data_IF_000284757838
#
_entry.id   IF_000284757838
#
_cell.length_a   1.000
_cell.length_b   1.000
_cell.length_c   1.000
_cell.angle_alpha   90.00
_cell.angle_beta   90.00
_cell.angle_gamma   90.00
#
_symmetry.space_group_name_H-M   'P 1'
#
loop_
_entity.id
_entity.type
_entity.pdbx_description
1 polymer ?
#
# COMPACT_ATOMS: atom_id res chain seq x y z
N UNK A 1 -12.08 -2.76 -34.11
CA UNK A 1 -12.65 -1.83 -34.39
C UNK A 1 -13.34 -1.09 -33.52
N UNK A 2 -13.12 0.06 -32.96
CA UNK A 2 -13.29 0.94 -31.93
C UNK A 2 -15.11 1.51 -31.63
N UNK A 3 -15.65 0.96 -33.08
CA UNK A 3 -17.44 1.37 -33.20
C UNK A 3 -17.97 -0.03 -32.90
N UNK A 4 -19.14 -0.01 -32.41
CA UNK A 4 -20.17 -1.07 -31.67
C UNK A 4 -21.09 -0.10 -30.37
N UNK A 5 -22.38 -1.01 -30.17
CA UNK A 5 -23.00 -0.82 -28.78
C UNK A 5 -22.56 -1.29 -27.99
N UNK A 6 -20.88 -2.41 -27.14
CA UNK A 6 -20.91 -2.89 -26.16
C UNK A 6 -19.92 -1.85 -25.58
N UNK A 7 -19.51 -2.38 -24.23
CA UNK A 7 -18.16 -1.61 -23.89
C UNK A 7 -16.76 -1.61 -24.38
N UNK A 8 -16.48 -0.67 -24.68
CA UNK A 8 -15.56 0.08 -25.88
C UNK A 8 -13.96 -1.07 -25.26
N UNK A 9 -13.47 -1.55 -25.93
CA UNK A 9 -12.02 -2.46 -25.64
C UNK A 9 -11.24 -1.13 -25.19
N UNK A 10 -10.66 -1.11 -24.03
CA UNK A 10 -9.54 -0.53 -23.50
C UNK A 10 -8.91 0.51 -24.34
N UNK A 11 -8.07 -0.49 -25.53
CA UNK A 11 -7.29 0.00 -26.00
C UNK A 11 -8.42 1.72 -27.27
N UNK A 12 -9.51 1.61 -27.16
CA UNK A 12 -10.02 2.92 -27.79
C UNK A 12 -10.09 3.98 -27.08
N UNK A 13 -9.83 3.50 -25.31
CA UNK A 13 -10.11 4.90 -24.41
C UNK A 13 -9.50 6.17 -25.11
N UNK A 14 -9.67 7.33 -24.96
CA UNK A 14 -8.99 8.65 -25.31
C UNK A 14 -8.48 9.40 -24.01
N UNK A 15 -7.56 10.24 -24.06
CA UNK A 15 -7.11 11.16 -23.25
C UNK A 15 -8.73 11.78 -21.82
N UNK A 16 -8.53 12.19 -21.04
CA UNK A 16 -9.80 12.61 -20.50
C UNK A 16 -11.41 11.36 -20.16
N UNK A 17 -10.80 10.35 -20.94
CA UNK A 17 -11.96 9.16 -20.32
C UNK A 17 -11.94 8.50 -18.75
N UNK A 18 -12.75 8.69 -18.62
CA UNK A 18 -13.74 7.89 -17.07
C UNK A 18 -13.52 6.30 -17.41
N UNK A 19 -12.59 5.40 -16.71
CA UNK A 19 -12.66 3.55 -17.14
C UNK A 19 -13.16 3.25 -15.76
N UNK A 20 -13.73 2.23 -15.49
CA UNK A 20 -14.23 1.71 -14.79
C UNK A 20 -13.22 0.49 -14.88
N UNK A 21 -12.52 0.06 -13.64
CA UNK A 21 -11.19 -0.86 -13.48
C UNK A 21 -11.74 -1.18 -11.82
N UNK A 22 -10.85 -2.53 -11.77
CA UNK A 22 -10.71 -3.07 -10.31
C UNK A 22 -9.37 -3.32 -9.95
N UNK A 23 -8.82 -3.27 -8.84
CA UNK A 23 -7.58 -2.92 -8.00
C UNK A 23 -6.70 -3.58 -8.47
N UNK A 24 -6.64 -5.16 -8.66
CA UNK A 24 -6.08 -6.12 -9.60
C UNK A 24 -5.70 -6.07 -10.26
N UNK A 25 -6.27 -5.12 -11.49
CA UNK A 25 -5.81 -4.39 -12.81
C UNK A 25 -4.79 -3.70 -12.76
N UNK A 26 -4.43 -2.63 -11.89
CA UNK A 26 -3.41 -1.76 -11.97
C UNK A 26 -2.02 -2.40 -12.13
N UNK A 27 -1.05 -1.58 -12.63
CA UNK A 27 0.14 -1.89 -12.41
C UNK A 27 1.12 -0.70 -12.35
N UNK A 28 1.69 -0.84 -11.04
CA UNK A 28 2.66 0.28 -10.86
C UNK A 28 3.65 0.71 -11.58
N UNK A 29 3.74 1.91 -11.43
CA UNK A 29 5.14 2.66 -12.10
C UNK A 29 5.84 3.62 -11.49
N UNK A 30 5.65 2.97 -10.27
CA UNK A 30 6.81 3.65 -9.08
C UNK A 30 7.02 2.30 -7.90
N UNK A 31 8.26 2.28 -7.75
CA UNK A 31 8.96 1.32 -6.73
C UNK A 31 8.34 1.58 -5.21
N UNK A 32 8.34 2.49 -4.85
CA UNK A 32 8.35 3.39 -3.58
C UNK A 32 7.15 4.05 -3.02
N UNK A 33 6.95 3.77 -1.86
CA UNK A 33 5.90 4.76 -0.99
C UNK A 33 6.75 4.99 0.05
N UNK A 34 5.94 5.91 0.63
CA UNK A 34 5.79 6.60 2.96
C UNK A 34 4.71 5.23 2.56
N UNK A 35 5.27 4.91 3.43
CA UNK A 35 4.43 3.94 4.33
C UNK A 35 3.42 4.18 5.30
N UNK A 36 4.24 5.48 5.88
CA UNK A 36 3.53 6.13 6.80
C UNK A 36 2.25 6.67 6.77
N UNK A 37 2.46 7.56 5.45
CA UNK A 37 1.40 7.79 4.56
C UNK A 37 -0.23 6.57 4.48
N UNK A 38 0.56 5.51 4.11
CA UNK A 38 -0.74 4.16 4.02
C UNK A 38 -0.75 4.17 5.54
N UNK A 39 -0.15 3.77 6.29
CA UNK A 39 -0.40 3.69 7.55
C UNK A 39 -1.52 4.71 8.38
N UNK A 40 -1.41 5.99 7.96
CA UNK A 40 -1.90 6.99 8.31
C UNK A 40 -3.82 6.71 7.75
N UNK A 41 -4.00 5.97 6.88
CA UNK A 41 -5.24 6.02 5.87
C UNK A 41 -5.51 4.30 6.46
N UNK A 42 -4.69 3.69 6.76
CA UNK A 42 -5.75 2.44 7.34
C UNK A 42 -5.57 2.48 8.93
N UNK A 43 -4.81 3.23 9.34
CA UNK A 43 -5.48 3.43 10.85
C UNK A 43 -7.06 4.52 11.11
N UNK A 44 -7.32 5.03 9.69
CA UNK A 44 -8.53 6.19 10.45
C UNK A 44 -9.35 5.18 9.39
N UNK A 45 -9.29 4.32 8.66
CA UNK A 45 -10.60 3.58 8.02
C UNK A 45 -10.88 2.05 8.80
N UNK A 46 -9.42 1.35 9.73
CA UNK A 46 -9.75 0.64 10.39
C UNK A 46 -10.61 1.03 11.72
N UNK A 47 -10.77 2.48 12.02
CA UNK A 47 -11.28 2.89 13.37
C UNK A 47 -12.67 3.30 13.14
N UNK A 48 -13.42 3.52 14.17
CA UNK A 48 -14.93 3.94 14.60
C UNK A 48 -15.11 5.06 14.60
N UNK A 49 -13.73 6.12 14.51
CA UNK A 49 -14.12 7.65 15.17
C UNK A 49 -14.53 8.19 14.28
N UNK A 50 -15.16 7.75 12.87
CA UNK A 50 -15.42 8.65 12.21
C UNK A 50 -16.97 8.75 12.62
N UNK A 51 -17.72 7.76 12.39
CA UNK A 51 -18.85 6.84 12.70
C UNK A 51 -19.16 7.80 14.31
N UNK A 52 -17.97 7.71 15.60
CA UNK A 52 -18.74 8.04 16.73
C UNK A 52 -18.40 9.63 16.67
N UNK A 53 -18.00 10.31 15.70
CA UNK A 53 -18.56 11.50 15.33
C UNK A 53 -19.45 12.05 14.75
N UNK A 54 -20.38 11.02 14.22
CA UNK A 54 -22.05 11.20 13.55
C UNK A 54 -21.02 11.32 11.83
N UNK A 55 -20.24 10.99 11.63
CA UNK A 55 -19.88 11.10 10.38
C UNK A 55 -20.33 9.65 9.41
N UNK A 56 -19.71 9.33 8.56
CA UNK A 56 -19.08 7.88 8.03
C UNK A 56 -17.76 8.03 7.95
N UNK A 57 -17.65 6.62 7.73
CA UNK A 57 -16.28 6.37 8.09
C UNK A 57 -15.42 6.49 6.71
N UNK A 58 -14.40 7.83 7.23
CA UNK A 58 -13.68 8.09 6.20
C UNK A 58 -13.33 7.60 5.10
N UNK A 59 -13.32 6.08 4.92
CA UNK A 59 -12.80 5.43 3.82
C UNK A 59 -13.95 5.47 2.35
N UNK A 60 -14.99 5.59 3.10
CA UNK A 60 -16.44 5.56 2.00
C UNK A 60 -16.21 7.23 1.24
N UNK A 61 -15.73 8.19 1.77
CA UNK A 61 -15.89 9.64 1.14
C UNK A 61 -14.20 9.80 0.23
N UNK A 62 -12.82 8.91 0.90
CA UNK A 62 -11.87 9.21 0.08
C UNK A 62 -12.51 7.84 -1.52
N UNK A 63 -13.22 7.00 -1.21
CA UNK A 63 -13.61 6.44 -2.29
C UNK A 63 -14.18 7.15 -3.40
N UNK A 64 -15.16 7.84 -2.84
CA UNK A 64 -16.32 8.64 -3.64
C UNK A 64 -15.38 9.67 -4.24
N UNK A 65 -14.88 10.33 -3.82
CA UNK A 65 -13.67 11.12 -4.54
C UNK A 65 -12.63 10.82 -4.99
N UNK A 66 -11.84 9.51 -5.10
CA UNK A 66 -11.20 9.08 -6.01
C UNK A 66 -11.91 8.56 -7.06
N UNK A 67 -13.06 8.07 -7.20
CA UNK A 67 -14.53 7.48 -8.04
C UNK A 67 -14.43 8.63 -8.97
N UNK A 68 -14.67 9.93 -8.66
CA UNK A 68 -14.85 11.07 -9.34
C UNK A 68 -16.63 11.28 -8.57
N UNK A 69 -17.05 10.82 -7.57
CA UNK A 69 -18.26 11.24 -7.08
C UNK A 69 -18.40 12.18 -6.12
N UNK A 70 -17.21 12.73 -5.48
CA UNK A 70 -17.42 14.12 -4.56
C UNK A 70 -17.10 13.06 -3.02
N UNK A 71 -18.18 13.34 -2.36
CA UNK A 71 -18.18 12.57 -0.59
C UNK A 71 -18.70 11.12 -0.61
N UNK A 72 -19.14 10.40 0.43
CA UNK A 72 -20.32 9.65 0.83
C UNK A 72 -21.21 10.46 1.00
N UNK A 73 -22.54 10.03 0.24
CA UNK A 73 -24.32 10.97 0.75
C UNK A 73 -24.85 10.11 1.65
N UNK A 74 -24.36 8.50 1.93
CA UNK A 74 -25.32 7.52 2.28
C UNK A 74 -24.46 6.24 2.63
N UNK A 75 -24.38 5.31 3.51
CA UNK A 75 -23.73 4.28 4.09
C UNK A 75 -24.59 3.03 4.50
N UNK A 76 -24.92 2.54 4.15
CA UNK A 76 -25.74 1.04 5.08
C UNK A 76 -24.89 0.33 6.01
N UNK A 77 -25.70 -0.08 6.97
CA UNK A 77 -25.07 -1.08 8.06
C UNK A 77 -24.33 -2.19 7.21
N UNK A 78 -22.97 -2.40 7.35
CA UNK A 78 -22.42 -3.34 6.65
C UNK A 78 -21.97 -3.13 5.30
N UNK A 79 -21.77 -1.46 5.14
CA UNK A 79 -21.37 -1.11 3.56
C UNK A 79 -19.71 -2.09 3.50
N UNK A 80 -19.36 -1.65 2.41
CA UNK A 80 -17.82 -2.06 2.03
C UNK A 80 -17.84 -1.78 0.74
N UNK A 81 -16.62 -1.30 0.59
CA UNK A 81 -16.21 -0.76 -0.62
C UNK A 81 -15.55 -1.38 -1.96
N UNK A 82 -15.69 -2.78 -1.48
CA UNK A 82 -16.10 -4.31 -2.92
C UNK A 82 -17.40 -4.50 -3.00
N UNK A 83 -18.27 -3.69 -2.09
CA UNK A 83 -19.73 -3.87 -2.32
C UNK A 83 -20.40 -2.08 -2.90
N UNK A 84 -19.99 -1.13 -3.98
CA UNK A 84 -20.29 0.10 -3.48
C UNK A 84 -21.77 0.22 -4.28
N UNK A 85 -22.39 -0.91 -4.22
CA UNK A 85 -24.06 -0.43 -3.82
C UNK A 85 -24.49 -0.40 -2.66
N UNK A 86 -24.24 -0.74 -1.80
CA UNK A 86 -24.01 -0.95 -0.79
C UNK A 86 -23.84 0.67 0.13
N UNK A 87 -23.47 1.85 -0.82
CA UNK A 87 -23.03 2.76 -0.49
C UNK A 87 -23.79 3.95 -1.52
N UNK A 88 -23.53 5.32 -0.89
CA UNK A 88 -23.85 6.70 -2.40
C UNK A 88 -23.07 7.90 -2.25
N UNK A 89 -22.62 8.19 -3.27
CA UNK A 89 -22.07 9.40 -3.03
C UNK A 89 -22.25 10.68 -3.53
N UNK A 90 -22.29 11.52 -3.00
CA UNK A 90 -22.99 13.14 -3.11
C UNK A 90 -23.39 13.56 -4.79
N UNK A 91 -22.15 12.88 -5.69
CA UNK A 91 -22.80 13.47 -7.41
C UNK A 91 -22.72 11.91 -7.83
N UNK A 92 -23.63 11.86 -8.49
CA UNK A 92 -24.20 10.56 -9.46
C UNK A 92 -23.39 10.39 -10.26
N UNK A 93 -23.58 8.87 -10.73
CA UNK A 93 -22.51 8.34 -11.89
C UNK A 93 -22.92 9.39 -13.11
N UNK A 94 -22.36 9.99 -14.11
CA UNK A 94 -22.44 10.49 -15.23
C UNK A 94 -22.97 11.76 -15.10
N UNK A 95 -22.69 12.60 -13.72
CA UNK A 95 -23.08 13.83 -13.90
C UNK A 95 -21.56 14.64 -12.49
N UNK A 96 -20.38 14.33 -13.18
CA UNK A 96 -18.90 14.40 -12.49
C UNK A 96 -18.72 15.60 -13.43
N UNK A 97 -18.47 16.57 -12.55
CA UNK A 97 -17.82 17.87 -12.91
C UNK A 97 -16.52 17.68 -13.13
N UNK A 98 -15.83 19.13 -14.07
CA UNK A 98 -14.74 19.10 -13.43
C UNK A 98 -13.68 19.17 -12.42
N UNK A 99 -14.59 19.82 -11.43
CA UNK A 99 -14.08 19.89 -10.05
C UNK A 99 -14.27 18.34 -9.89
N UNK A 100 -15.15 17.40 -9.82
CA UNK A 100 -14.99 16.30 -9.06
C UNK A 100 -14.32 15.22 -9.95
N UNK A 101 -13.84 15.54 -11.28
CA UNK A 101 -12.29 14.93 -11.85
C UNK A 101 -11.45 15.26 -11.65
N UNK A 102 -11.70 16.50 -11.23
CA UNK A 102 -9.64 16.98 -11.02
C UNK A 102 -9.34 16.22 -9.76
N UNK A 103 -9.48 16.04 -8.78
CA UNK A 103 -8.69 14.77 -7.97
C UNK A 103 -8.72 13.05 -8.44
N UNK A 104 -9.17 12.69 -9.03
CA UNK A 104 -9.64 11.38 -9.24
C UNK A 104 -7.97 10.91 -10.27
N UNK A 105 -7.90 9.64 -9.61
CA UNK A 105 -6.59 9.04 -9.81
C UNK A 105 -6.16 8.67 -11.44
N UNK A 106 -5.65 8.56 -11.83
CA UNK A 106 -5.13 8.64 -12.95
C UNK A 106 -4.01 7.52 -13.80
N UNK A 107 -3.88 7.11 -14.89
CA UNK A 107 -3.43 5.87 -15.72
C UNK A 107 -3.66 6.07 -17.10
N UNK A 108 -2.28 5.61 -17.60
CA UNK A 108 -2.32 5.36 -18.95
C UNK A 108 -2.58 3.84 -19.60
N UNK A 109 -3.15 4.08 -20.87
CA UNK A 109 -3.45 2.69 -21.26
C UNK A 109 -2.07 2.38 -21.72
N UNK A 110 -1.56 1.14 -21.57
CA UNK A 110 -0.35 0.36 -22.44
C UNK A 110 -0.24 -0.64 -23.49
N UNK A 111 0.78 -1.61 -23.65
CA UNK A 111 0.23 -2.28 -24.81
C UNK A 111 -0.41 -3.51 -24.21
N UNK A 112 -1.82 -3.69 -25.25
CA UNK A 112 -2.14 -4.86 -24.75
C UNK A 112 -3.65 -4.26 -24.15
N UNK A 113 -3.94 -3.38 -24.04
CA UNK A 113 -5.13 -2.49 -22.85
C UNK A 113 -4.64 -2.62 -21.33
N UNK A 114 -2.95 -3.03 -20.81
CA UNK A 114 -2.93 -2.90 -19.93
C UNK A 114 -2.87 -1.57 -18.96
N UNK A 115 -2.96 -1.10 -17.90
CA UNK A 115 -3.30 0.44 -17.08
C UNK A 115 -2.13 0.44 -16.28
N UNK A 116 -1.64 1.12 -16.37
CA UNK A 116 -0.47 1.51 -16.06
C UNK A 116 -1.14 3.53 -15.16
N UNK A 117 -0.30 3.03 -13.56
CA UNK A 117 -1.40 4.00 -12.58
C UNK A 117 0.40 5.45 -13.56
N UNK A 118 -0.49 6.59 -13.41
CA UNK A 118 0.00 8.00 -12.97
C UNK A 118 -0.19 8.83 -11.89
N UNK A 119 -1.05 8.33 -11.03
CA UNK A 119 -1.58 8.84 -9.96
C UNK A 119 -1.99 7.98 -9.00
N UNK A 120 -2.25 8.35 -7.40
CA UNK A 120 -2.49 6.86 -6.77
C UNK A 120 -2.66 5.84 -5.99
N UNK A 121 -1.52 5.66 -6.39
CA UNK A 121 -0.45 4.05 -5.66
C UNK A 121 -0.38 4.34 -4.40
N UNK A 122 -0.72 5.38 -3.09
CA UNK A 122 -0.68 5.56 -1.88
C UNK A 122 -2.34 5.22 -1.37
N UNK A 123 -3.72 5.99 -2.54
CA UNK A 123 -4.87 5.60 -1.84
C UNK A 123 -5.09 4.00 -2.20
N UNK A 124 -5.09 4.03 -3.33
CA UNK A 124 -5.76 2.59 -4.08
C UNK A 124 -4.65 1.21 -3.37
N UNK A 125 -3.53 1.52 -2.63
CA UNK A 125 -2.85 0.92 -1.87
C UNK A 125 -3.04 0.70 -0.44
N UNK A 126 -4.16 2.08 -0.42
CA UNK A 126 -4.65 2.03 0.89
C UNK A 126 -6.25 1.24 0.97
N UNK A 127 -6.70 1.34 -0.26
CA UNK A 127 -8.03 0.67 -0.28
C UNK A 127 -7.87 -0.79 -0.26
N UNK A 128 -6.65 -1.05 -1.07
CA UNK A 128 -6.16 -2.62 -1.26
C UNK A 128 -6.27 -3.31 0.28
N UNK A 129 -5.37 -2.34 0.97
CA UNK A 129 -4.94 -2.60 2.42
C UNK A 129 -5.65 -2.91 3.53
N UNK A 130 -6.74 -1.75 3.24
CA UNK A 130 -7.67 -1.47 4.45
C UNK A 130 -8.89 -2.80 4.26
N UNK A 131 -10.08 -2.01 5.74
CA UNK A 131 -11.04 -2.83 6.33
C UNK A 131 -11.68 -3.77 4.77
N UNK A 132 -11.85 -3.90 3.80
CA UNK A 132 -12.78 -3.58 2.63
C UNK A 132 -11.77 -4.26 1.45
N UNK A 133 -10.47 -4.51 1.23
CA UNK A 133 -9.57 -4.48 0.53
C UNK A 133 -9.80 -5.79 -0.42
N UNK A 134 -10.01 -5.54 -1.63
CA UNK A 134 -9.82 -6.69 -2.67
C UNK A 134 -9.49 -6.77 -3.84
N UNK A 135 -8.61 -7.38 -4.32
CA UNK A 135 -8.41 -6.80 -5.72
C UNK A 135 -9.52 -7.16 -7.03
N UNK A 136 -10.86 -7.48 -6.36
CA UNK A 136 -11.77 -7.37 -6.85
C UNK A 136 -12.54 -5.71 -6.58
N UNK A 137 -11.71 -4.91 -5.96
CA UNK A 137 -12.71 -3.87 -5.45
C UNK A 137 -12.72 -2.41 -6.41
N UNK A 138 -14.26 -2.43 -7.05
CA UNK A 138 -14.13 -1.60 -8.42
C UNK A 138 -13.85 -0.37 -8.12
N UNK A 139 -13.17 0.69 -9.30
CA UNK A 139 -13.29 2.23 -8.89
C UNK A 139 -12.92 2.35 -10.46
N UNK A 140 -12.47 4.04 -10.61
CA UNK A 140 -13.33 4.41 -11.53
C UNK A 140 -11.86 5.57 -11.67
N UNK A 141 -10.70 5.51 -13.09
CA UNK A 141 -9.86 6.18 -13.03
C UNK A 141 -9.95 7.18 -14.30
N UNK A 142 -9.41 7.99 -14.44
CA UNK A 142 -8.95 9.11 -15.73
C UNK A 142 -7.82 8.97 -16.27
N UNK A 143 -8.48 8.63 -17.54
CA UNK A 143 -7.05 8.09 -18.84
C UNK A 143 -6.13 9.45 -19.08
N UNK A 144 -5.14 9.71 -18.41
CA UNK A 144 -4.53 10.49 -18.88
C UNK A 144 -3.24 10.68 -20.81
N UNK A 145 -3.36 9.07 -20.75
CA UNK A 145 -2.64 9.11 -22.46
C UNK A 145 -2.81 7.56 -22.46
N UNK A 146 -3.36 7.17 -24.38
CA UNK A 146 -3.36 6.07 -24.73
C UNK A 146 -2.35 5.40 -25.43
N UNK A 147 -1.53 4.98 -25.01
CA UNK A 147 -0.17 3.94 -26.03
C UNK A 147 -0.45 2.54 -26.12
N UNK A 148 -1.48 1.92 -26.23
CA UNK A 148 -1.90 0.82 -26.72
C UNK A 148 -1.08 0.39 -27.53
N UNK A 149 -0.68 1.01 -28.76
CA UNK A 149 -0.37 0.93 -30.32
C UNK A 149 1.27 0.34 -30.19
N UNK A 150 1.96 1.11 -29.18
CA UNK A 150 3.30 0.91 -29.01
C UNK A 150 3.41 -0.50 -28.69
N UNK A 151 4.76 -1.00 -29.08
CA UNK A 151 5.70 -2.02 -28.65
C UNK A 151 6.17 -1.67 -27.17
N UNK A 152 6.19 -3.31 -26.19
CA UNK A 152 6.45 -2.61 -24.84
C UNK A 152 8.22 -1.81 -25.06
N UNK A 153 9.09 -2.00 -25.78
CA UNK A 153 10.07 -1.30 -25.44
C UNK A 153 10.03 0.12 -25.30
N UNK A 154 9.12 0.41 -26.92
CA UNK A 154 8.45 1.98 -27.44
C UNK A 154 7.72 2.43 -25.81
N UNK A 155 6.53 1.87 -25.48
CA UNK A 155 6.05 2.16 -24.15
C UNK A 155 6.62 2.71 -23.54
N UNK A 156 7.44 1.75 -22.70
CA UNK A 156 8.64 2.71 -21.51
C UNK A 156 9.37 3.27 -21.86
N UNK A 157 9.91 3.54 -23.18
CA UNK A 157 10.89 4.83 -23.49
C UNK A 157 9.66 5.90 -23.27
N UNK A 158 8.71 5.42 -24.30
CA UNK A 158 7.40 7.23 -23.67
C UNK A 158 7.06 7.30 -22.59
N UNK A 159 7.03 6.32 -21.59
CA UNK A 159 6.36 6.35 -20.18
C UNK A 159 7.77 7.01 -19.80
N UNK A 160 8.76 7.20 -19.78
CA UNK A 160 10.18 7.14 -19.05
C UNK A 160 10.49 9.41 -19.78
N UNK A 161 10.50 8.91 -21.11
CA UNK A 161 10.64 10.37 -21.63
C UNK A 161 9.68 11.30 -20.91
N UNK A 162 8.09 10.56 -20.99
CA UNK A 162 7.63 11.81 -20.27
C UNK A 162 7.14 12.49 -18.99
N UNK A 163 8.33 11.27 -18.02
CA UNK A 163 7.79 11.54 -16.81
C UNK A 163 6.96 11.18 -16.45
N UNK A 164 6.25 9.75 -16.95
CA UNK A 164 5.14 9.18 -15.92
C UNK A 164 5.33 8.04 -15.59
N UNK A 165 6.60 7.99 -15.11
CA UNK A 165 7.35 6.53 -14.41
C UNK A 165 8.42 7.40 -13.50
N UNK A 166 8.15 6.93 -12.10
CA UNK A 166 9.40 7.06 -11.28
C UNK A 166 10.48 5.89 -10.99
N UNK A 167 11.32 6.14 -11.53
CA UNK A 167 12.76 5.13 -11.72
C UNK A 167 13.52 5.30 -10.83
N UNK A 168 13.32 5.71 -9.84
CA UNK A 168 14.03 5.69 -8.06
C UNK A 168 13.60 4.97 -6.92
N UNK A 169 14.72 4.14 -6.82
CA UNK A 169 14.31 3.62 -4.94
C UNK A 169 14.37 4.08 -3.86
N UNK A 170 13.89 3.85 -2.79
CA UNK A 170 13.92 4.15 -1.50
C UNK A 170 15.15 4.80 -1.15
N UNK A 171 16.36 4.94 -1.73
CA UNK A 171 17.44 5.50 -1.42
C UNK A 171 17.82 6.63 -2.49
N UNK A 172 16.86 6.62 -3.52
CA UNK A 172 16.96 7.57 -4.58
C UNK A 172 17.74 7.22 -5.49
N UNK A 173 18.31 5.61 -5.40
CA UNK A 173 19.02 5.13 -6.83
C UNK A 173 18.10 5.20 -7.90
N UNK A 174 18.83 4.76 -8.84
CA UNK A 174 18.04 4.54 -10.25
C UNK A 174 17.55 3.05 -10.28
N UNK A 175 16.34 3.15 -10.97
CA UNK A 175 15.60 1.34 -10.87
C UNK A 175 15.20 1.41 -12.48
N UNK A 176 15.59 -0.32 -12.57
CA UNK A 176 15.05 -0.17 -14.20
C UNK A 176 13.70 -0.82 -14.16
N UNK A 177 12.76 -0.56 -15.49
CA UNK A 177 11.88 -0.61 -15.43
C UNK A 177 10.90 -1.73 -15.24
N UNK A 178 11.78 -3.43 -15.21
CA UNK A 178 11.38 -4.64 -15.05
C UNK A 178 11.60 -4.64 -13.30
N UNK A 179 11.95 -4.01 -12.28
CA UNK A 179 11.80 -3.72 -11.10
C UNK A 179 11.21 -3.52 -10.16
N UNK A 180 10.42 -2.59 -11.38
CA UNK A 180 8.66 -1.81 -10.74
C UNK A 180 8.05 -3.18 -10.91
N UNK A 181 6.97 -2.98 -9.46
CA UNK A 181 5.74 -3.87 -9.08
C UNK A 181 4.93 -4.23 -9.90
N UNK A 182 4.45 -5.66 -10.24
CA UNK A 182 3.56 -6.06 -11.22
C UNK A 182 1.83 -5.63 -10.86
N UNK A 183 1.44 -5.68 -9.80
CA UNK A 183 0.66 -5.23 -8.85
C UNK A 183 0.35 -4.35 -7.52
N UNK A 184 -0.47 -3.74 -7.21
CA UNK A 184 -0.54 -2.69 -5.88
C UNK A 184 -0.34 -3.64 -4.72
N UNK A 185 -0.23 -2.89 -3.76
CA UNK A 185 0.27 -3.82 -2.39
C UNK A 185 1.07 -3.28 -1.63
N UNK A 186 1.05 -2.88 -0.24
CA UNK A 186 2.04 -2.55 0.34
C UNK A 186 3.41 -3.10 0.18
N UNK A 187 3.30 -4.62 0.62
CA UNK A 187 4.34 -5.53 0.63
C UNK A 187 5.09 -5.61 -1.12
N UNK A 188 4.02 -5.24 -1.90
CA UNK A 188 5.47 -5.13 -3.45
C UNK A 188 5.94 -3.90 -3.71
N UNK A 189 5.49 -3.02 -2.78
CA UNK A 189 6.36 -1.60 -2.65
C UNK A 189 7.28 -1.55 -1.64
N UNK A 190 8.60 -0.55 -1.87
CA UNK A 190 9.78 -0.41 -0.59
C UNK A 190 9.13 1.37 0.42
N UNK A 191 9.72 1.40 1.79
CA UNK A 191 9.30 2.37 2.16
C UNK A 191 10.24 2.95 1.84
N UNK A 192 9.77 4.56 1.26
CA UNK A 192 11.03 5.56 1.08
C UNK A 192 10.17 6.63 2.61
N UNK A 193 11.04 6.52 3.73
CA UNK A 193 10.90 7.56 4.38
C UNK A 193 10.90 9.10 4.66
N UNK A 194 11.57 9.80 3.40
CA UNK A 194 11.24 10.69 2.89
C UNK A 194 10.20 10.87 2.19
N UNK A 195 9.71 10.24 1.60
CA UNK A 195 8.11 9.72 1.09
C UNK A 195 7.13 10.07 1.96
N UNK A 196 7.26 9.19 3.52
CA UNK A 196 6.65 9.44 4.69
C UNK A 196 6.58 11.12 4.36
N UNK A 197 7.94 11.29 4.91
CA UNK A 197 7.53 12.74 5.93
C UNK A 197 7.48 13.51 5.35
N UNK A 198 7.71 13.80 3.44
CA UNK A 198 7.32 14.84 2.92
C UNK A 198 5.65 14.71 3.41
N UNK A 199 4.76 13.83 2.44
CA UNK A 199 3.34 13.79 3.36
C UNK A 199 3.04 14.54 4.87
N UNK A 200 4.12 13.94 5.63
CA UNK A 200 3.48 14.95 6.72
C UNK A 200 3.95 16.67 6.97
N UNK A 201 4.67 16.98 6.10
CA UNK A 201 4.98 18.40 5.80
C UNK A 201 4.33 18.92 5.17
N UNK A 202 3.39 18.79 4.15
CA UNK A 202 2.32 19.35 3.35
C UNK A 202 1.28 20.09 4.41
N UNK A 203 1.28 21.25 3.69
CA UNK A 203 0.64 22.73 4.13
C UNK A 203 1.03 22.93 5.25
N UNK A 204 2.41 22.79 5.60
CA UNK A 204 3.31 23.32 6.60
C UNK A 204 4.84 23.80 6.05
N UNK A 205 5.51 23.32 5.21
CA UNK A 205 6.58 23.30 3.92
C UNK A 205 6.75 23.87 3.08
N UNK A 206 5.10 22.96 1.82
CA UNK A 206 5.13 23.67 0.68
C UNK A 206 2.99 23.22 1.01
N UNK A 207 3.03 23.58 -0.18
CA UNK A 207 1.19 22.97 -1.31
C UNK A 207 1.78 22.22 -2.11
N UNK A 208 0.64 21.60 -2.59
CA UNK A 208 0.57 21.09 -3.51
C UNK A 208 0.02 22.24 -4.87
N UNK A 209 0.57 22.63 -6.03
CA UNK A 209 0.27 23.91 -7.18
C UNK A 209 -0.93 23.53 -7.59
N UNK A 210 -1.66 23.85 -8.65
CA UNK A 210 -2.37 23.77 -9.84
C UNK A 210 -1.40 23.04 -10.98
N UNK A 211 -2.14 21.75 -11.46
CA UNK A 211 -1.12 20.78 -12.34
C UNK A 211 0.08 20.28 -11.87
N UNK A 212 0.47 20.52 -10.54
CA UNK A 212 1.68 19.78 -10.46
C UNK A 212 2.10 18.16 -10.97
N UNK A 213 3.50 18.11 -10.99
CA UNK A 213 3.94 16.42 -11.62
C UNK A 213 3.30 16.04 -10.18
N UNK A 214 2.91 14.29 -10.56
CA UNK A 214 2.50 13.52 -9.72
C UNK A 214 3.91 12.78 -8.77
N UNK A 215 4.98 13.47 -9.26
CA UNK A 215 6.03 13.30 -8.44
C UNK A 215 6.60 14.16 -7.57
N UNK A 216 6.10 15.13 -7.83
CA UNK A 216 6.14 16.52 -6.42
C UNK A 216 6.59 15.81 -5.19
N UNK A 217 6.03 15.17 -4.74
CA UNK A 217 6.76 14.73 -3.19
C UNK A 217 8.17 13.95 -3.21
N UNK A 218 7.89 13.45 -4.33
CA UNK A 218 9.48 12.35 -4.34
C UNK A 218 10.57 13.50 -4.97
N UNK A 219 10.03 14.57 -5.49
CA UNK A 219 11.17 15.52 -5.69
C UNK A 219 11.81 16.36 -4.23
N UNK A 220 10.33 16.67 -3.56
CA UNK A 220 10.92 16.99 -2.32
C UNK A 220 11.76 16.45 -1.48
N UNK A 221 11.42 14.96 -1.44
CA UNK A 221 11.82 13.66 -0.58
C UNK A 221 13.54 13.22 -0.94
N UNK A 222 13.87 13.60 -2.38
CA UNK A 222 14.85 13.14 -2.51
C UNK A 222 16.18 14.73 -2.55
N UNK A 223 15.29 15.62 -2.32
CA UNK A 223 15.78 17.20 -1.54
C UNK A 223 16.38 16.50 -0.16
N UNK A 224 15.64 16.78 0.62
CA UNK A 224 15.01 16.15 1.94
C UNK A 224 16.53 15.06 2.11
N UNK A 225 16.57 14.49 1.84
CA UNK A 225 17.95 13.53 1.55
C UNK A 225 19.31 14.09 2.00
N UNK A 226 19.27 14.88 1.31
CA UNK A 226 20.57 15.80 1.60
C UNK A 226 20.49 16.44 2.38
N UNK A 227 19.58 16.87 3.09
CA UNK A 227 19.33 18.00 4.43
C UNK A 227 18.88 17.29 5.52
N UNK A 228 18.65 16.52 5.94
CA UNK A 228 18.05 15.45 7.41
C UNK A 228 18.56 14.36 7.26
N UNK A 229 18.61 13.77 7.93
CA UNK A 229 18.77 11.66 8.14
C UNK A 229 17.81 11.20 9.05
N UNK A 230 16.54 10.54 8.23
CA UNK A 230 15.97 9.99 8.95
C UNK A 230 16.09 8.98 9.71
N UNK A 231 17.55 8.51 9.62
CA UNK A 231 17.72 7.49 10.76
C UNK A 231 18.09 7.92 11.93
N UNK A 232 18.56 9.17 11.82
CA UNK A 232 19.00 10.19 12.90
C UNK A 232 17.74 10.06 14.22
N UNK A 233 16.27 9.83 13.74
CA UNK A 233 15.16 9.62 14.50
C UNK A 233 14.36 8.54 14.56
N UNK A 234 13.63 8.88 15.82
CA UNK A 234 12.72 7.37 15.87
C UNK A 234 11.13 7.33 15.64
N UNK A 235 11.40 7.23 14.32
CA UNK A 235 10.26 7.49 13.47
C UNK A 235 9.01 6.25 13.87
N UNK A 236 9.25 6.12 15.12
CA UNK A 236 7.78 4.90 15.63
C UNK A 236 7.59 6.11 16.97
N UNK A 237 7.86 6.79 17.22
CA UNK A 237 7.30 8.13 18.62
C UNK A 237 7.43 9.70 18.12
N UNK A 238 6.12 9.68 18.44
CA UNK A 238 5.70 11.05 17.83
C UNK A 238 6.65 12.57 18.26
N UNK A 239 6.79 12.16 19.09
CA UNK A 239 8.04 13.51 19.68
C UNK A 239 8.83 13.55 18.69
N UNK A 240 10.44 12.69 18.69
CA UNK A 240 10.91 12.59 17.55
C UNK A 240 11.05 12.96 15.89
N UNK A 241 9.45 12.38 15.43
CA UNK A 241 9.06 12.52 14.11
C UNK A 241 8.06 13.61 13.95
N UNK A 242 7.59 14.38 14.86
CA UNK A 242 7.33 15.41 14.99
C UNK A 242 8.64 16.71 15.07
N UNK A 243 9.31 16.62 15.88
CA UNK A 243 11.05 17.61 15.68
C UNK A 243 10.88 17.24 14.12
N UNK A 244 11.63 16.05 13.75
CA UNK A 244 11.84 16.05 12.31
C UNK A 244 11.02 16.85 11.47
N UNK A 245 9.83 16.41 11.24
CA UNK A 245 9.05 17.03 10.32
C UNK A 245 9.21 18.76 10.52
N UNK A 246 8.86 19.31 11.93
CA UNK A 246 9.23 20.56 12.31
C UNK A 246 10.56 20.87 10.96
N UNK A 247 11.44 20.56 11.42
CA UNK A 247 13.34 20.77 10.90
C UNK A 247 12.78 21.04 9.36
N UNK A 248 11.96 19.51 8.91
CA UNK A 248 12.22 19.18 7.59
C UNK A 248 11.44 20.45 6.39
N UNK A 249 10.23 20.72 7.49
CA UNK A 249 9.10 21.50 6.65
C UNK A 249 9.78 23.17 7.02
N UNK A 250 10.36 23.79 8.08
CA UNK A 250 11.29 24.63 7.86
C UNK A 250 12.08 25.06 6.78
N UNK A 251 12.79 23.86 6.92
CA UNK A 251 13.96 23.89 5.71
C UNK A 251 13.33 23.95 4.73
N UNK A 252 12.45 23.51 4.21
CA UNK A 252 11.77 23.45 2.87
C UNK A 252 11.17 24.89 2.48
N UNK A 253 10.45 25.57 3.36
CA UNK A 253 9.87 27.23 3.68
C UNK A 253 11.08 27.90 3.60
N UNK A 254 12.10 27.22 3.62
CA UNK A 254 13.36 28.76 3.80
C UNK A 254 14.24 28.66 2.57
N UNK A 255 14.13 27.57 1.85
CA UNK A 255 14.72 27.77 0.20
C UNK A 255 14.30 28.20 -0.58
N UNK A 256 15.34 28.94 -1.43
CA UNK A 256 15.27 30.32 -2.07
C UNK A 256 14.15 29.97 -3.17
N UNK A 257 13.09 30.58 -3.43
CA UNK A 257 12.21 30.26 -4.59
C UNK A 257 12.44 29.58 -5.98
N UNK A 258 13.74 30.32 -6.37
CA UNK A 258 14.59 29.74 -7.58
C UNK A 258 15.31 29.06 -7.37
N UNK A 259 15.65 28.29 -6.14
CA UNK A 259 16.66 26.98 -6.00
C UNK A 259 16.03 25.82 -6.78
N UNK A 260 16.85 24.96 -7.65
CA UNK A 260 16.54 23.65 -7.79
C UNK A 260 16.57 22.87 -7.08
N UNK A 261 15.70 21.55 -6.86
CA UNK A 261 15.23 20.96 -6.02
C UNK A 261 15.22 19.45 -6.72
N UNK A 262 14.96 19.27 -7.45
CA UNK A 262 15.44 17.72 -8.00
C UNK A 262 14.94 18.29 -9.81
N UNK A 263 15.71 17.80 -10.64
CA UNK A 263 15.04 17.60 -12.37
C UNK A 263 14.89 18.58 -12.80
N UNK A 264 15.87 19.78 -12.45
CA UNK A 264 16.19 21.40 -12.96
C UNK A 264 14.14 22.11 -12.44
N UNK A 265 13.80 21.10 -11.54
CA UNK A 265 12.02 22.24 -10.98
C UNK A 265 13.00 22.85 -9.94
N UNK A 266 12.33 23.94 -10.01
CA UNK A 266 12.46 24.98 -8.67
C UNK A 266 11.76 24.36 -7.36
N UNK A 267 12.05 25.23 -6.76
CA UNK A 267 11.58 25.03 -4.96
C UNK A 267 9.85 26.28 -5.45
N UNK A 268 10.02 27.10 -6.41
CA UNK A 268 8.36 27.68 -6.47
C UNK A 268 8.08 26.83 -7.31
N UNK A 269 8.19 25.85 -8.27
CA UNK A 269 7.57 25.08 -8.91
C UNK A 269 7.22 23.93 -8.51
N UNK A 270 7.18 23.31 -7.49
CA UNK A 270 7.35 22.38 -6.48
C UNK A 270 6.51 23.00 -4.91
N UNK A 271 5.85 24.60 -4.96
CA UNK A 271 5.01 24.71 -4.37
C UNK A 271 5.45 24.89 -2.58
N UNK A 272 6.58 25.28 -2.70
CA UNK A 272 7.31 26.08 -1.65
C UNK A 272 6.90 27.26 -1.37
N UNK A 273 6.04 27.11 -0.12
CA UNK A 273 5.65 28.18 1.02
C UNK A 273 6.17 29.47 1.02
N UNK A 274 5.70 30.51 0.97
CA UNK A 274 6.60 32.00 1.83
C UNK A 274 7.00 32.39 3.33
N UNK A 275 5.82 31.49 3.75
CA UNK A 275 5.66 31.57 5.55
C UNK A 275 5.61 30.06 6.19
N UNK A 276 7.18 29.92 6.99
CA UNK A 276 6.38 28.30 7.29
C UNK A 276 4.90 28.25 7.98
N UNK A 277 4.05 27.24 8.11
CA UNK A 277 3.04 26.96 8.41
C UNK A 277 1.54 27.52 8.18
N UNK A 278 2.33 28.50 7.34
CA UNK A 278 1.18 29.82 6.56
C UNK A 278 1.58 31.22 7.84
N UNK A 279 2.48 30.85 8.27
CA UNK A 279 2.41 32.05 9.31
C UNK A 279 2.09 32.26 10.42
N UNK A 280 1.36 30.95 11.02
CA UNK A 280 0.70 30.48 12.30
C UNK A 280 2.18 29.77 13.20
N UNK A 281 2.02 30.30 14.15
CA UNK A 281 2.67 29.65 15.66
C UNK A 281 2.67 27.90 15.48
N UNK A 282 3.64 27.50 16.13
CA UNK A 282 3.49 26.32 16.47
C UNK A 282 1.93 25.54 16.77
N UNK A 283 1.89 26.07 17.91
CA UNK A 283 0.33 25.76 17.91
C UNK A 283 -0.73 25.88 17.58
N UNK A 284 -0.45 26.55 16.85
CA UNK A 284 -1.95 26.77 15.44
C UNK A 284 -1.26 26.23 13.98
N UNK A 285 -2.25 26.39 13.41
CA UNK A 285 -2.02 26.20 12.03
C UNK A 285 -2.07 24.62 12.09
N UNK A 286 -1.04 23.90 10.54
CA UNK A 286 -1.48 22.56 10.13
C UNK A 286 -0.26 21.56 11.00
N UNK A 287 0.66 22.40 11.63
CA UNK A 287 1.65 21.56 12.70
C UNK A 287 1.18 21.67 13.70
N UNK A 288 0.03 22.20 14.04
CA UNK A 288 -0.93 22.09 15.37
C UNK A 288 -1.27 20.94 15.45
N UNK A 289 -2.36 20.56 14.04
CA UNK A 289 -3.24 19.66 13.65
C UNK A 289 -2.82 18.46 14.11
N UNK A 290 -1.32 18.34 13.13
CA UNK A 290 -0.64 16.82 13.24
C UNK A 290 -0.33 16.74 14.79
N UNK A 291 0.27 17.45 15.11
CA UNK A 291 0.75 17.32 16.64
C UNK A 291 -0.43 16.79 17.98
N UNK A 292 -1.52 17.14 17.46
CA UNK A 292 -2.53 16.19 17.95
C UNK A 292 -2.27 14.59 18.50
N UNK A 293 -2.10 14.49 19.81
CA UNK A 293 -2.15 13.03 20.27
C UNK A 293 -3.20 12.04 19.90
N UNK A 294 -3.13 10.83 19.80
CA UNK A 294 -4.18 9.61 20.08
C UNK A 294 -5.64 9.84 20.30
N UNK A 295 -5.27 10.17 21.62
CA UNK A 295 -6.53 10.58 22.50
C UNK A 295 -7.32 11.55 22.51
N UNK A 296 -6.94 12.85 21.65
CA UNK A 296 -7.66 13.68 20.98
C UNK A 296 -8.88 12.91 20.30
N UNK A 297 -9.95 14.11 20.59
CA UNK A 297 -11.44 14.15 19.60
C UNK A 297 -10.83 13.81 18.21
N UNK A 298 -9.43 14.35 17.44
CA UNK A 298 -9.74 14.78 16.40
C UNK A 298 -7.95 14.65 16.08
N UNK A 299 -7.44 13.22 16.71
CA UNK A 299 -6.02 13.22 16.72
C UNK A 299 -4.90 13.22 15.15
N UNK A 300 -3.84 14.22 15.15
CA UNK A 300 -3.20 14.12 14.45
C UNK A 300 -2.88 13.46 13.18
N UNK A 301 -3.19 13.33 11.83
CA UNK A 301 -2.37 12.09 10.81
C UNK A 301 -1.15 11.27 11.11
N UNK A 302 -0.03 12.14 11.92
CA UNK A 302 1.08 11.21 12.70
C UNK A 302 0.60 10.16 13.90
N UNK A 303 -0.18 10.71 14.71
CA UNK A 303 -0.26 9.83 15.60
C UNK A 303 -1.42 8.78 14.93
N UNK A 304 -2.24 8.40 14.30
CA UNK A 304 -2.98 7.53 13.42
C UNK A 304 -2.18 6.46 13.14
N UNK A 305 -0.98 6.80 11.62
CA UNK A 305 0.03 6.49 11.07
C UNK A 305 0.56 5.26 12.84
N UNK A 306 1.36 5.73 13.61
CA UNK A 306 2.19 5.19 14.53
C UNK A 306 1.37 4.63 15.69
N UNK A 307 0.01 4.71 15.47
CA UNK A 307 -0.84 3.47 16.35
C UNK A 307 -1.02 2.34 15.42
N UNK A 308 -1.27 2.60 13.64
CA UNK A 308 -1.05 1.55 13.20
C UNK A 308 -0.21 0.81 12.34
N UNK A 309 1.18 1.67 12.58
CA UNK A 309 2.28 1.06 12.26
C UNK A 309 3.02 -0.04 13.73
N UNK A 310 2.21 0.52 15.16
CA UNK A 310 2.83 0.40 16.24
C UNK A 310 2.20 -1.71 15.97
N UNK A 311 1.88 -2.24 15.29
CA UNK A 311 0.76 -3.40 14.98
C UNK A 311 1.65 -4.16 13.82
N UNK A 312 2.42 -3.13 13.09
CA UNK A 312 3.10 -4.09 11.68
C UNK A 312 4.17 -4.87 12.47
N UNK A 313 4.47 -6.43 12.68
CA UNK A 313 5.39 -6.99 12.48
C UNK A 313 6.46 -7.04 11.55
N UNK A 314 7.89 -7.07 12.12
CA UNK A 314 8.76 -6.60 11.32
C UNK A 314 9.10 -8.43 10.47
N UNK A 315 9.51 -8.12 9.80
CA UNK A 315 10.03 -9.69 8.90
C UNK A 315 11.61 -9.98 9.29
N UNK A 316 12.03 -10.89 10.06
CA UNK A 316 13.56 -11.42 9.97
C UNK A 316 14.12 -11.23 8.65
N UNK A 317 15.22 -10.15 9.32
CA UNK A 317 16.68 -10.60 8.11
C UNK A 317 17.03 -11.30 7.15
N UNK A 318 16.88 -11.28 6.32
CA UNK A 318 17.32 -12.01 4.73
C UNK A 318 19.09 -13.06 4.82
N UNK A 319 19.21 -13.57 5.07
CA UNK A 319 20.03 -14.45 5.15
C UNK A 319 20.76 -14.76 2.78
N UNK A 320 19.25 -15.60 3.07
CA UNK A 320 19.37 -15.97 1.66
C UNK A 320 18.17 -15.13 0.62
N UNK A 321 18.56 -14.79 -0.49
CA UNK A 321 17.09 -14.51 -1.30
C UNK A 321 17.52 -14.99 -2.68
N UNK A 322 15.86 -15.58 -2.86
CA UNK A 322 15.28 -16.52 -3.64
C UNK A 322 14.55 -15.35 -4.74
N UNK A 323 15.07 -14.91 -6.10
CA UNK A 323 13.78 -14.09 -6.83
C UNK A 323 13.75 -14.96 -8.00
N UNK A 324 12.73 -14.72 -9.13
CA UNK A 324 12.49 -15.12 -10.41
C UNK A 324 12.11 -16.76 -10.11
N UNK A 325 11.51 -17.67 -11.15
CA UNK A 325 11.76 -18.70 -11.22
C UNK A 325 12.51 -19.81 -10.72
N UNK A 326 12.04 -20.54 -9.59
CA UNK A 326 12.89 -21.81 -8.85
C UNK A 326 11.63 -23.36 -9.15
N UNK A 327 12.70 -23.75 -9.49
CA UNK A 327 11.83 -25.39 -9.87
C UNK A 327 12.08 -26.27 -8.88
N UNK A 328 11.36 -27.85 -8.51
CA UNK A 328 11.85 -28.53 -7.41
C UNK A 328 11.78 -28.17 -5.76
N UNK A 329 12.14 -29.57 -5.78
CA UNK A 329 12.00 -28.93 -3.89
C UNK A 329 12.45 -28.34 -2.91
N UNK A 330 13.04 -27.07 -2.42
CA UNK A 330 13.09 -26.33 -1.21
C UNK A 330 13.25 -27.22 -0.11
N UNK A 331 14.29 -27.41 0.37
CA UNK A 331 14.73 -27.47 1.76
C UNK A 331 15.37 -26.67 2.79
N UNK A 332 14.88 -25.53 3.07
CA UNK A 332 15.70 -24.69 4.41
C UNK A 332 16.21 -25.22 5.34
N UNK A 333 17.39 -25.37 5.81
CA UNK A 333 18.14 -26.14 7.01
C UNK A 333 18.51 -25.07 8.44
N UNK A 334 18.87 -23.90 7.75
CA UNK A 334 19.33 -23.05 8.71
C UNK A 334 19.53 -21.53 8.17
N UNK A 335 19.49 -20.34 8.67
CA UNK A 335 19.03 -19.05 8.58
C UNK A 335 17.70 -19.17 7.97
N UNK A 336 17.89 -17.51 7.48
CA UNK A 336 16.31 -17.30 6.54
C UNK A 336 16.71 -17.10 5.19
N UNK A 337 15.54 -17.64 5.08
CA UNK A 337 15.02 -17.67 3.41
C UNK A 337 14.59 -16.74 3.05
N UNK A 338 14.87 -15.68 2.03
CA UNK A 338 13.62 -14.80 1.89
C UNK A 338 13.43 -15.70 0.27
N UNK A 339 12.33 -15.43 -0.51
CA UNK A 339 11.61 -15.27 -1.94
C UNK A 339 10.82 -14.32 -1.45
N UNK A 340 11.18 -13.40 -2.75
CA UNK A 340 11.06 -11.91 -2.87
C UNK A 340 10.33 -12.03 -4.42
N UNK A 341 9.15 -11.81 -4.47
CA UNK A 341 8.89 -11.68 -5.82
C UNK A 341 9.38 -12.71 -6.97
N UNK A 342 9.29 -13.67 -5.94
CA UNK A 342 9.43 -15.27 -6.62
C UNK A 342 8.61 -16.55 -7.27
N UNK A 343 8.53 -17.41 -8.18
CA UNK A 343 7.70 -18.31 -8.26
C UNK A 343 8.12 -19.67 -7.97
N UNK A 344 8.21 -20.25 -6.92
CA UNK A 344 8.53 -21.12 -6.51
C UNK A 344 7.94 -22.51 -6.72
N UNK A 345 8.33 -23.54 -7.27
CA UNK A 345 7.37 -24.86 -7.86
C UNK A 345 8.02 -25.85 -7.65
N UNK A 346 7.55 -26.92 -6.41
CA UNK A 346 7.59 -27.74 -6.00
C UNK A 346 7.58 -27.96 -4.22
N UNK A 347 7.70 -28.74 -3.63
CA UNK A 347 7.55 -28.45 -2.13
C UNK A 347 8.86 -27.86 -1.13
N UNK A 348 7.94 -26.97 -0.18
CA UNK A 348 9.15 -26.30 0.56
C UNK A 348 9.17 -26.83 2.02
N UNK A 349 10.30 -27.20 2.04
CA UNK A 349 10.53 -27.90 3.93
C UNK A 349 11.04 -26.66 4.82
N UNK A 350 10.68 -26.79 6.07
CA UNK A 350 11.37 -25.18 7.24
C UNK A 350 11.82 -26.73 8.07
N UNK A 351 12.94 -26.66 8.42
CA UNK A 351 13.38 -27.40 9.20
C UNK A 351 14.03 -27.14 10.57
N UNK A 352 13.98 -27.25 11.73
CA UNK A 352 14.24 -26.71 12.81
C UNK A 352 14.91 -25.48 12.63
N UNK A 353 15.03 -24.55 13.41
CA UNK A 353 15.77 -23.13 13.85
C UNK A 353 16.19 -22.53 12.37
N UNK A 354 15.15 -22.89 11.09
CA UNK A 354 15.68 -21.83 10.28
C UNK A 354 13.66 -21.38 10.14
N UNK A 355 14.18 -20.13 9.17
CA UNK A 355 12.90 -19.18 8.57
C UNK A 355 12.94 -19.45 7.38
N UNK A 356 11.47 -19.22 7.19
CA UNK A 356 11.47 -18.97 5.51
C UNK A 356 10.60 -17.24 5.55
N UNK A 357 10.77 -16.59 4.95
CA UNK A 357 9.73 -15.19 4.43
C UNK A 357 9.15 -15.37 3.06
N UNK A 358 8.09 -15.25 2.52
CA UNK A 358 7.37 -15.12 1.20
C UNK A 358 6.82 -13.79 1.14
N UNK A 359 7.56 -13.42 0.01
CA UNK A 359 6.80 -12.14 0.18
C UNK A 359 6.57 -11.86 -1.24
N UNK A 360 5.32 -11.13 -1.40
CA UNK A 360 4.99 -11.01 -2.96
C UNK A 360 4.87 -11.95 -3.61
N UNK A 361 5.19 -13.36 -3.53
CA UNK A 361 5.81 -14.89 -4.05
C UNK A 361 4.47 -15.62 -4.48
N UNK A 362 4.69 -16.64 -5.75
CA UNK A 362 3.68 -17.59 -5.82
C UNK A 362 4.64 -19.14 -5.30
N UNK A 363 4.16 -20.06 -4.54
CA UNK A 363 4.26 -21.41 -4.46
C UNK A 363 3.31 -22.01 -4.78
N UNK A 364 3.66 -22.81 -5.45
CA UNK A 364 2.97 -24.38 -5.89
C UNK A 364 3.85 -25.30 -5.55
N UNK A 365 3.29 -26.15 -4.47
CA UNK A 365 3.36 -27.11 -3.75
C UNK A 365 3.12 -27.31 -2.29
N UNK A 366 3.32 -28.14 -1.19
CA UNK A 366 3.12 -28.02 0.05
C UNK A 366 3.82 -27.22 0.63
N UNK A 367 3.35 -26.25 2.06
CA UNK A 367 5.08 -25.68 2.53
C UNK A 367 4.72 -25.89 3.93
N UNK A 368 5.56 -27.02 4.03
CA UNK A 368 5.69 -27.88 6.03
C UNK A 368 6.81 -27.27 6.41
N UNK A 369 6.89 -26.38 7.56
CA UNK A 369 7.79 -26.58 8.73
C UNK A 369 7.16 -27.21 9.93
N UNK A 370 8.47 -27.56 10.57
CA UNK A 370 8.62 -28.12 11.57
C UNK A 370 9.73 -27.74 12.91
N UNK A 371 9.25 -27.23 14.00
CA UNK A 371 9.99 -26.41 14.81
C UNK A 371 11.26 -25.05 13.99
N UNK A 372 10.79 -24.29 13.16
CA UNK A 372 11.01 -23.17 12.78
C UNK A 372 11.12 -22.12 13.55
N UNK A 373 12.12 -21.49 12.83
CA UNK A 373 12.64 -19.81 14.23
C UNK A 373 11.60 -19.10 13.60
N UNK A 374 10.99 -19.02 12.46
CA UNK A 374 10.06 -18.31 11.96
C UNK A 374 9.16 -18.59 10.71
N UNK A 375 8.27 -17.91 10.54
CA UNK A 375 7.40 -18.60 8.98
C UNK A 375 6.26 -16.95 9.04
N UNK A 376 6.94 -16.28 7.81
CA UNK A 376 6.13 -15.11 7.35
C UNK A 376 5.67 -15.33 5.72
N UNK A 377 4.36 -14.88 5.96
CA UNK A 377 3.84 -14.94 4.49
C UNK A 377 2.96 -13.86 4.35
N UNK A 378 3.52 -13.07 3.40
CA UNK A 378 2.82 -11.45 2.91
C UNK A 378 2.57 -11.72 1.33
N UNK A 379 1.47 -11.13 0.97
CA UNK A 379 1.14 -10.67 -0.58
C UNK A 379 1.46 -11.96 -1.16
N UNK A 380 1.01 -13.15 -1.38
CA UNK A 380 2.00 -14.21 -1.97
C UNK A 380 0.44 -15.29 -1.85
N UNK A 381 0.68 -16.04 -3.11
CA UNK A 381 -0.38 -17.00 -3.26
C UNK A 381 0.52 -18.44 -3.48
N UNK A 382 -0.44 -19.37 -2.66
CA UNK A 382 -0.20 -20.48 -2.18
C UNK A 382 -1.30 -21.67 -2.60
N UNK A 383 -0.29 -22.45 -3.40
CA UNK A 383 -1.66 -23.35 -4.23
C UNK A 383 -0.57 -24.93 -4.19
N UNK A 384 -1.16 -25.25 -2.82
CA UNK A 384 -0.96 -26.36 -1.84
C UNK A 384 -1.17 -26.45 -0.22
N UNK A 385 -1.14 -27.64 0.47
CA UNK A 385 -1.20 -27.58 1.64
C UNK A 385 0.01 -26.51 2.50
N UNK A 386 0.12 -25.93 3.62
CA UNK A 386 -0.10 -25.09 4.20
C UNK A 386 -0.11 -25.96 5.62
N UNK A 387 1.49 -26.55 6.26
CA UNK A 387 1.36 -27.21 7.75
C UNK A 387 2.90 -26.44 8.17
N UNK A 388 2.41 -25.66 9.38
CA UNK A 388 2.97 -25.12 10.36
C UNK A 388 3.38 -25.76 11.67
N UNK A 389 4.51 -26.40 11.96
CA UNK A 389 4.38 -26.94 13.36
C UNK A 389 5.26 -26.47 13.91
N UNK A 390 4.90 -26.74 15.33
CA UNK A 390 6.09 -26.14 16.74
C UNK A 390 6.85 -24.97 16.29
N UNK A 391 6.60 -24.40 15.44
CA UNK A 391 7.57 -23.02 15.54
C UNK A 391 7.60 -22.27 16.76
N UNK A 392 8.55 -21.84 17.04
CA UNK A 392 9.33 -21.11 18.54
C UNK A 392 9.22 -19.75 18.49
N UNK A 393 9.51 -19.16 17.20
CA UNK A 393 9.13 -17.67 16.99
C UNK A 393 8.25 -17.50 15.98
N UNK A 394 8.03 -16.41 15.54
CA UNK A 394 6.48 -15.99 14.86
C UNK A 394 6.12 -16.52 13.97
N UNK A 395 5.23 -17.16 13.63
CA UNK A 395 4.33 -17.23 12.46
C UNK A 395 3.43 -16.26 11.97
N UNK A 396 3.57 -15.31 10.94
CA UNK A 396 2.64 -14.62 10.46
C UNK A 396 2.07 -14.73 8.81
N UNK A 397 1.12 -14.63 8.85
CA UNK A 397 -0.13 -15.53 7.38
C UNK A 397 -0.64 -13.81 7.61
N UNK A 398 -0.29 -13.09 6.77
CA UNK A 398 -1.19 -11.71 6.59
C UNK A 398 -1.00 -10.63 8.07
N UNK A 399 -2.14 -10.00 8.06
CA UNK A 399 -1.72 -8.68 8.87
C UNK A 399 -1.60 -7.38 8.94
N UNK A 400 -1.38 -6.47 9.81
CA UNK A 400 -1.08 -5.40 9.51
C UNK A 400 0.32 -4.78 9.14
N UNK A 401 0.18 -4.16 7.47
CA UNK A 401 1.37 -3.91 7.06
C UNK A 401 2.05 -5.22 6.22
N UNK A 402 0.86 -5.89 5.63
CA UNK A 402 1.40 -7.25 4.99
C UNK A 402 0.23 -7.19 3.75
N UNK A 403 0.43 -7.45 2.61
CA UNK A 403 -1.06 -7.46 1.73
C UNK A 403 -1.35 -9.13 1.49
N UNK A 404 -2.68 -9.42 1.58
CA UNK A 404 -3.12 -10.45 1.87
C UNK A 404 -2.53 -11.67 1.08
N UNK A 405 -3.14 -12.65 1.43
CA UNK A 405 -2.36 -13.80 1.20
C UNK A 405 -3.85 -14.64 0.23
N UNK A 406 -3.57 -15.51 -0.86
CA UNK A 406 -4.14 -16.39 -1.43
C UNK A 406 -4.09 -17.69 -1.07
N UNK A 407 -4.94 -18.09 -0.65
CA UNK A 407 -3.84 -19.93 -0.50
C UNK A 407 -5.35 -20.22 -0.91
N UNK A 408 -5.04 -21.68 -1.72
CA UNK A 408 -5.66 -22.63 -2.43
C UNK A 408 -5.12 -24.07 -1.73
N UNK A 409 -5.63 -24.97 -1.02
CA UNK A 409 -5.84 -25.72 0.66
C UNK A 409 -5.23 -25.42 1.47
N UNK A 410 -5.60 -27.00 2.47
CA UNK A 410 -5.34 -27.13 3.76
C UNK A 410 -4.01 -25.71 4.91
N UNK A 411 -4.82 -25.12 5.52
CA UNK A 411 -3.87 -24.31 6.31
C UNK A 411 -4.25 -25.33 7.72
N UNK A 412 -2.52 -26.07 8.52
CA UNK A 412 -2.99 -26.21 9.36
C UNK A 412 -1.58 -25.73 10.51
N UNK A 413 -2.17 -25.28 11.46
CA UNK A 413 -1.35 -24.54 12.75
C UNK A 413 -1.39 -25.33 13.73
N UNK A 414 -0.45 -26.22 14.30
CA UNK A 414 -0.11 -27.07 15.38
C UNK A 414 1.22 -26.50 16.15
N UNK A 415 0.36 -26.47 17.70
CA UNK A 415 1.36 -26.51 18.65
C UNK A 415 2.72 -25.56 18.42
N UNK A 416 2.42 -24.13 17.92
CA UNK A 416 3.25 -23.03 17.83
C UNK A 416 3.28 -22.66 18.95
N UNK A 417 4.40 -21.61 19.54
CA UNK A 417 4.90 -21.13 20.51
C UNK A 417 4.97 -19.89 20.25
N UNK A 418 5.89 -19.63 19.29
CA UNK A 418 6.40 -18.17 19.03
C UNK A 418 5.31 -17.09 18.89
N UNK A 419 3.97 -17.63 19.19
CA UNK A 419 2.98 -16.24 18.48
C UNK A 419 2.42 -16.67 17.02
N UNK A 420 0.70 -16.37 16.66
CA UNK A 420 0.44 -16.78 14.91
C UNK A 420 -0.22 -15.54 15.35
N UNK A 421 -0.21 -15.01 13.83
CA UNK A 421 -0.95 -14.03 13.40
C UNK A 421 -1.44 -14.02 12.19
N UNK A 422 -3.09 -14.17 11.97
CA UNK A 422 -3.25 -15.08 10.86
C UNK A 422 -4.55 -13.85 10.70
N UNK A 423 -4.56 -13.15 9.43
CA UNK A 423 -5.02 -12.33 9.35
C UNK A 423 -5.08 -11.82 7.78
N UNK A 424 -6.37 -10.81 7.51
CA UNK A 424 -6.32 -10.70 6.11
C UNK A 424 -5.98 -12.40 5.05
N UNK A 425 -6.38 -13.28 4.91
CA UNK A 425 -5.90 -14.22 4.13
C UNK A 425 -7.20 -14.73 3.60
N UNK A 426 -7.28 -15.15 1.80
CA UNK A 426 -8.44 -15.48 1.53
C UNK A 426 -7.54 -17.19 1.23
N UNK A 427 -8.70 -18.08 1.82
CA UNK A 427 -8.27 -19.54 1.92
C UNK A 427 -9.89 -20.39 1.53
N UNK A 428 -9.29 -20.82 0.15
CA UNK A 428 -9.96 -21.93 -0.62
C UNK A 428 -9.71 -23.20 0.09
N UNK A 429 -10.46 -23.63 1.15
CA UNK A 429 -9.62 -25.05 2.04
C UNK A 429 -10.24 -24.96 3.57
N UNK A 430 -10.02 -26.43 4.40
CA UNK A 430 -10.29 -26.12 5.95
C UNK A 430 -9.08 -25.25 6.29
N UNK A 431 -9.07 -24.73 7.62
CA UNK A 431 -8.24 -24.36 8.45
C UNK A 431 -8.33 -24.72 9.64
N UNK A 432 -7.77 -25.50 10.19
CA UNK A 432 -7.27 -26.25 11.82
C UNK A 432 -6.06 -25.70 12.33
N UNK A 433 -6.61 -25.29 13.91
CA UNK A 433 -5.68 -24.72 14.36
C UNK A 433 -5.36 -25.75 15.91
N UNK A 434 -4.53 -25.80 16.21
CA UNK A 434 -4.87 -26.99 17.63
C UNK A 434 -3.27 -26.42 18.15
N UNK A 435 -3.18 -26.10 20.12
CA UNK A 435 -2.08 -26.37 20.55
C UNK A 435 -1.52 -25.54 20.17
N UNK A 436 -1.71 -23.92 19.77
CA UNK A 436 -0.60 -22.99 19.46
C UNK A 436 -1.13 -22.01 21.14
N UNK A 437 0.48 -21.73 21.56
CA UNK A 437 0.31 -20.81 22.75
C UNK A 437 1.18 -19.11 22.35
N UNK A 438 0.19 -18.54 22.18
CA UNK A 438 -1.15 -18.24 22.48
C UNK A 438 -2.18 -18.59 21.08
N UNK A 439 -2.99 -18.55 21.69
CA UNK A 439 -4.16 -18.82 20.40
C UNK A 439 -3.85 -18.02 19.20
N UNK A 440 -4.52 -18.42 17.90
CA UNK A 440 -3.73 -17.40 16.71
C UNK A 440 -4.74 -16.13 17.43
N UNK A 441 -3.95 -15.34 16.78
CA UNK A 441 -3.97 -13.76 16.60
C UNK A 441 -4.86 -13.52 15.66
N UNK A 442 -6.03 -12.43 15.53
CA UNK A 442 -6.52 -12.22 14.46
C UNK A 442 -6.60 -11.00 14.17
N UNK A 443 -6.05 -10.31 14.52
CA UNK A 443 -5.79 -8.76 14.98
C UNK A 443 -5.89 -8.02 12.90
N UNK A 444 -6.15 -7.05 12.91
CA UNK A 444 -6.25 -6.57 11.75
C UNK A 444 -7.36 -7.25 10.41
N UNK A 445 -7.04 -7.27 9.55
CA UNK A 445 -8.57 -7.48 8.53
C UNK A 445 -9.20 -8.79 8.62
N UNK A 446 -9.88 -9.21 8.72
CA UNK A 446 -10.60 -10.55 8.27
C UNK A 446 -9.97 -11.22 7.96
N UNK A 447 -10.36 -12.51 8.10
CA UNK A 447 -10.09 -13.75 7.03
C UNK A 447 -11.22 -14.35 5.86
N UNK A 448 -10.98 -14.34 4.83
CA UNK A 448 -12.41 -14.75 4.19
C UNK A 448 -11.67 -16.66 3.71
N UNK A 449 -12.46 -17.39 4.70
CA UNK A 449 -12.50 -18.61 4.45
C UNK A 449 -13.57 -19.56 4.08
N UNK A 450 -13.77 -20.00 2.61
CA UNK A 450 -14.41 -20.94 2.10
C UNK A 450 -13.84 -22.75 2.48
N UNK A 451 -14.20 -23.00 3.65
CA UNK A 451 -13.99 -24.13 4.10
C UNK A 451 -14.43 -24.28 5.17
N UNK A 452 -14.35 -26.05 6.34
CA UNK A 452 -14.46 -25.93 7.68
C UNK A 452 -13.57 -25.04 8.37
N UNK A 453 -13.44 -24.44 9.34
CA UNK A 453 -13.11 -23.62 10.56
C UNK A 453 -12.98 -24.72 12.01
N UNK A 454 -11.89 -25.18 12.17
CA UNK A 454 -11.60 -25.94 13.39
C UNK A 454 -10.81 -25.52 14.93
N UNK A 455 -11.20 -25.77 15.55
CA UNK A 455 -10.10 -26.24 17.06
C UNK A 455 -9.72 -24.32 17.35
N UNK A 456 -8.84 -24.09 17.62
CA UNK A 456 -8.48 -22.65 17.90
C UNK A 456 -9.07 -21.48 16.75
N UNK A 457 -9.25 -22.04 15.47
CA UNK A 457 -9.69 -21.46 14.64
C UNK A 457 -10.93 -21.46 14.10
N UNK A 458 -11.71 -21.77 14.86
CA UNK A 458 -13.09 -22.15 14.71
C UNK A 458 -13.97 -20.52 14.38
N UNK A 459 -13.31 -19.37 14.99
CA UNK A 459 -13.78 -18.32 14.21
C UNK A 459 -12.80 -17.31 14.21
N UNK A 460 -12.45 -17.67 12.91
CA UNK A 460 -11.20 -17.43 11.64
C UNK A 460 -11.72 -16.72 10.69
#
# INVERSE_FOLDING_TARGET
>A
ACAGSGPLPRTCAQPGDLIDVTLGELHPTQAVLGFDQVFYKLGRYGGDRDEAAGGFNKRFDDWCETNGQGEAASVRPGARLDDPASFSCSVPLGQETPKSIAPMKTAVIGPGGKLYLTDGHHTLTSFLEGPDGSTRLPVRLRVTDNFSSLSTTAFWQRMTAEKKVWLRDENNKPLAVDQLPDRLGITHFRDDPYRSLVYFTRDIGYEVPDGATEFLEFSWGSWLRGKHDTAAYDLTSPGPYLDLVKSASKSMAALAPDAVVDDGRTAAQLGRIAEWNGGKKETGGEFAKLSRPLTDAKPGKLAEALDYKSRVLSAPACTTRITGVRNGPLTVTSGVTCADRAALRGPVTVRAGAALVLTGSTLQGPLQSDRAAAIHVCGSGVTGPLAISRTTGPVRLGGPGCTANAVTGAVVLTGNTGGVLLAANQVTGPVACSGNLPAPDTTGRANEVHGPRTGQCAGV
#
